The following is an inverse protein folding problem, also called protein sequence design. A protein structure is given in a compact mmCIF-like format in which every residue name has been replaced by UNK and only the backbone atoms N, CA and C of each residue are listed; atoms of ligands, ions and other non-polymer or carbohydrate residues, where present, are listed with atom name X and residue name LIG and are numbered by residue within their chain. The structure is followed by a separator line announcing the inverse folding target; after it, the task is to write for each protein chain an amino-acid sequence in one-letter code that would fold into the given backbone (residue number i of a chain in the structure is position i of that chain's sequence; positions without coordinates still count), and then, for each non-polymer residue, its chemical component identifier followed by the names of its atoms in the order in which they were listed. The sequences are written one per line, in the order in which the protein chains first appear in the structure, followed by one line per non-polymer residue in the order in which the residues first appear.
data_IF_869759647620
#
_entry.id   IF_869759647620
#
_cell.length_a   1.000
_cell.length_b   1.000
_cell.length_c   1.000
_cell.angle_alpha   90.00
_cell.angle_beta   90.00
_cell.angle_gamma   90.00
#
_symmetry.space_group_name_H-M   'P 1'
#
loop_
_entity.id
_entity.type
_entity.pdbx_description
1 polymer ?
#
# COMPACT_ATOMS: atom_id res chain seq x y z
N UNK A 1 -18.18 -16.29 -8.23
CA UNK A 1 -16.87 -15.93 -8.05
C UNK A 1 -16.07 -15.07 -9.01
N UNK A 2 -16.34 -15.46 -10.45
CA UNK A 2 -15.67 -14.88 -11.29
C UNK A 2 -15.92 -13.48 -11.78
N UNK A 3 -15.22 -12.66 -12.36
CA UNK A 3 -15.19 -11.24 -12.56
C UNK A 3 -15.39 -10.23 -11.37
N UNK A 4 -14.25 -10.77 -10.46
CA UNK A 4 -14.42 -9.75 -9.22
C UNK A 4 -13.61 -8.27 -10.02
N UNK A 5 -14.41 -7.13 -10.44
CA UNK A 5 -13.92 -5.90 -10.54
C UNK A 5 -13.74 -5.54 -8.99
N UNK A 6 -12.52 -4.90 -9.08
CA UNK A 6 -12.44 -3.66 -8.06
C UNK A 6 -11.92 -2.73 -8.59
N UNK A 7 -13.24 -2.01 -8.44
CA UNK A 7 -13.41 -1.03 -8.51
C UNK A 7 -13.22 -0.15 -7.23
N UNK A 8 -12.17 1.09 -6.83
CA UNK A 8 -12.87 1.94 -5.78
C UNK A 8 -12.55 3.07 -6.33
N UNK A 9 -13.05 4.28 -5.12
CA UNK A 9 -13.11 5.34 -4.84
C UNK A 9 -11.66 5.97 -4.56
N UNK A 10 -10.92 6.58 -5.46
CA UNK A 10 -9.89 7.43 -5.03
C UNK A 10 -9.64 8.90 -4.89
N UNK A 11 -8.80 9.77 -4.49
CA UNK A 11 -8.89 10.87 -4.37
C UNK A 11 -8.53 11.89 -6.07
N UNK A 12 -9.70 12.16 -5.93
CA UNK A 12 -9.78 13.41 -7.69
C UNK A 12 -8.79 14.32 -7.82
N UNK A 13 -8.40 14.88 -6.51
CA UNK A 13 -7.05 15.85 -7.05
C UNK A 13 -5.58 15.11 -6.94
N UNK A 14 -4.96 15.81 -7.61
CA UNK A 14 -3.50 15.43 -7.63
C UNK A 14 -2.62 16.08 -6.45
N UNK A 15 -3.52 16.89 -5.82
CA UNK A 15 -2.96 17.39 -5.09
C UNK A 15 -2.50 16.82 -3.35
N UNK A 16 -1.52 17.38 -2.63
CA UNK A 16 -0.73 17.15 -1.14
C UNK A 16 -1.95 17.91 0.10
N UNK A 17 -1.31 17.04 0.81
CA UNK A 17 -1.50 17.23 1.57
C UNK A 17 -0.65 17.75 3.11
N UNK A 18 -0.93 18.68 4.30
CA UNK A 18 0.27 18.83 4.88
C UNK A 18 1.52 19.18 4.76
N UNK A 19 1.46 20.32 3.67
CA UNK A 19 2.55 20.79 2.85
C UNK A 19 2.97 21.97 3.67
N UNK A 20 1.89 22.86 4.59
CA UNK A 20 2.67 23.94 5.28
C UNK A 20 3.02 23.82 7.12
N UNK A 21 3.34 24.15 7.44
CA UNK A 21 3.54 24.40 8.98
C UNK A 21 2.47 24.25 9.73
N UNK A 22 1.46 25.19 9.24
CA UNK A 22 0.25 24.98 9.91
C UNK A 22 -0.78 23.20 9.73
N UNK A 23 -0.80 22.72 8.48
CA UNK A 23 -1.55 22.14 8.09
C UNK A 23 -0.57 20.37 8.91
N UNK A 24 0.18 20.54 8.52
CA UNK A 24 1.44 19.56 9.03
C UNK A 24 0.85 19.28 11.10
N UNK A 25 0.87 20.66 11.32
CA UNK A 25 0.71 20.73 13.02
C UNK A 25 -0.76 20.12 13.52
N UNK A 26 -1.39 20.76 12.75
CA UNK A 26 -2.95 20.30 12.70
C UNK A 26 -2.80 18.67 12.53
N UNK A 27 -2.34 18.17 11.71
CA UNK A 27 -2.75 16.56 11.40
C UNK A 27 -1.64 16.28 12.90
N UNK A 28 -0.56 16.81 13.53
CA UNK A 28 0.10 16.07 14.39
C UNK A 28 -0.65 16.08 15.15
N UNK A 29 -1.67 16.74 15.15
CA UNK A 29 -2.75 17.04 16.53
C UNK A 29 -3.92 15.86 16.71
N UNK A 30 -4.04 15.49 15.02
CA UNK A 30 -4.95 14.56 15.19
C UNK A 30 -6.06 15.41 14.67
N UNK A 31 -6.16 16.60 14.11
CA UNK A 31 -7.11 17.16 13.34
C UNK A 31 -6.87 17.24 11.57
N UNK A 32 -7.96 17.23 10.91
CA UNK A 32 -8.35 17.19 9.37
C UNK A 32 -8.03 18.60 8.91
N UNK A 33 -7.11 19.41 8.50
CA UNK A 33 -6.98 20.33 8.42
C UNK A 33 -8.18 21.40 7.53
N UNK A 34 -8.11 20.13 6.27
CA UNK A 34 -8.83 20.45 4.71
C UNK A 34 -9.64 19.43 4.68
N UNK A 35 -10.48 19.36 3.50
CA UNK A 35 -12.00 18.18 3.38
C UNK A 35 -10.80 17.07 2.21
N UNK A 36 -11.25 15.96 2.32
CA UNK A 36 -10.63 15.17 1.68
C UNK A 36 -11.07 15.18 0.22
N UNK A 37 -10.86 15.21 -0.51
CA UNK A 37 -11.76 15.42 -1.94
C UNK A 37 -11.59 13.88 -2.78
N UNK A 38 -12.54 13.31 -3.13
CA UNK A 38 -12.37 11.74 -3.66
C UNK A 38 -13.12 11.77 -4.83
N UNK A 39 -12.50 11.01 -6.05
CA UNK A 39 -13.01 10.69 -7.25
C UNK A 39 -14.36 10.30 -7.18
N UNK A 40 -15.47 10.82 -8.07
CA UNK A 40 -16.96 10.16 -8.12
C UNK A 40 -17.09 9.01 -8.58
N UNK A 41 -16.12 8.62 -9.80
CA UNK A 41 -15.51 7.79 -10.38
C UNK A 41 -15.23 6.23 -10.08
N UNK A 42 -15.77 5.21 -10.00
CA UNK A 42 -15.18 3.61 -9.91
C UNK A 42 -13.69 3.49 -11.04
N UNK A 43 -12.70 3.04 -10.36
CA UNK A 43 -12.03 2.55 -11.62
C UNK A 43 -11.28 1.54 -11.02
N UNK A 44 -10.24 0.77 -11.94
CA UNK A 44 -9.68 -0.09 -11.53
C UNK A 44 -8.24 0.63 -10.84
N UNK A 45 -7.38 0.19 -10.07
CA UNK A 45 -6.03 0.30 -10.07
C UNK A 45 -4.89 0.39 -11.00
N UNK A 46 -4.70 1.76 -11.30
CA UNK A 46 -3.91 2.00 -12.38
C UNK A 46 -2.79 2.69 -12.01
N UNK A 47 -2.62 3.26 -10.96
CA UNK A 47 -1.29 4.06 -10.30
C UNK A 47 -0.88 4.12 -8.81
N UNK A 48 0.31 4.06 -8.43
CA UNK A 48 0.17 4.28 -6.73
C UNK A 48 -0.99 4.90 -5.93
N UNK A 49 -1.13 5.55 -6.48
CA UNK A 49 -2.24 6.78 -5.70
C UNK A 49 -3.26 5.85 -5.75
N UNK A 50 -4.16 5.38 -6.87
CA UNK A 50 -5.01 4.48 -6.78
C UNK A 50 -4.65 2.98 -5.43
N UNK A 51 -3.70 2.56 -6.09
CA UNK A 51 -3.28 1.35 -4.60
C UNK A 51 -3.26 2.60 -3.01
N UNK A 52 -2.72 3.52 -2.90
CA UNK A 52 -3.14 3.76 -1.70
C UNK A 52 -4.20 4.17 -1.23
N UNK A 53 -5.14 4.18 -2.19
CA UNK A 53 -6.42 4.55 -2.04
C UNK A 53 -7.58 2.94 -1.44
N UNK A 54 -6.58 2.13 -2.09
CA UNK A 54 -7.30 1.01 -1.73
C UNK A 54 -6.88 -0.05 -0.41
N UNK A 55 -5.70 0.62 0.00
CA UNK A 55 -5.43 -0.11 1.27
C UNK A 55 -5.62 0.92 2.34
N UNK A 56 -6.53 2.40 2.01
CA UNK A 56 -6.38 3.51 3.07
C UNK A 56 -7.64 2.51 4.03
N UNK A 57 -8.78 2.00 3.58
CA UNK A 57 -9.98 1.87 4.50
C UNK A 57 -9.97 -0.16 4.44
N UNK A 58 -9.46 -0.68 3.83
CA UNK A 58 -9.28 -1.79 3.65
C UNK A 58 -9.33 -3.03 5.06
N UNK A 59 -9.42 -4.25 5.33
CA UNK A 59 -9.20 -5.15 6.19
C UNK A 59 -7.95 -5.60 5.87
N UNK A 60 -6.67 -5.87 6.37
CA UNK A 60 -5.28 -5.89 6.03
C UNK A 60 -5.27 -7.01 5.17
N UNK A 61 -5.86 -8.38 4.64
CA UNK A 61 -5.94 -9.28 4.16
C UNK A 61 -6.52 -9.11 2.63
N UNK A 62 -7.46 -7.97 2.80
CA UNK A 62 -8.25 -7.79 2.00
C UNK A 62 -8.00 -8.39 0.21
N UNK A 63 -6.70 -7.90 -0.08
CA UNK A 63 -6.42 -8.08 -1.60
C UNK A 63 -5.93 -9.33 -1.80
N UNK A 64 -5.12 -10.63 -0.35
CA UNK A 64 -4.85 -11.50 -0.87
C UNK A 64 -6.13 -12.70 -0.44
N UNK A 65 -7.39 -12.23 -0.12
CA UNK A 65 -8.30 -12.86 -0.20
C UNK A 65 -9.37 -12.80 -1.36
N UNK A 66 -9.63 -11.99 -1.93
CA UNK A 66 -9.66 -11.38 -3.33
C UNK A 66 -9.16 -12.52 -4.20
N UNK A 67 -7.36 -12.35 -3.92
CA UNK A 67 -6.59 -12.81 -5.20
C UNK A 67 -6.88 -14.87 -4.52
N UNK A 68 -7.28 -15.24 -3.42
CA UNK A 68 -7.86 -16.42 -3.47
C UNK A 68 -8.79 -16.61 -3.74
N UNK A 69 -10.00 -15.90 -3.66
CA UNK A 69 -11.18 -16.13 -4.56
C UNK A 69 -11.66 -16.10 -5.58
N UNK A 70 -10.37 -15.33 -6.40
CA UNK A 70 -9.99 -15.46 -7.90
C UNK A 70 -9.41 -16.58 -8.39
N UNK A 71 -8.41 -17.16 -7.84
CA UNK A 71 -7.48 -18.02 -8.40
C UNK A 71 -9.09 -19.51 -7.94
N UNK A 72 -9.00 -19.46 -6.86
CA UNK A 72 -10.24 -20.69 -6.87
C UNK A 72 -11.69 -20.50 -7.77
N UNK A 73 -12.21 -19.77 -7.90
CA UNK A 73 -13.19 -19.07 -9.05
C UNK A 73 -12.96 -19.27 -10.43
N UNK A 74 -11.33 -19.36 -10.89
CA UNK A 74 -10.72 -19.36 -12.07
C UNK A 74 -10.29 -21.13 -12.14
N UNK A 75 -10.35 -21.72 -11.29
CA UNK A 75 -9.91 -22.93 -11.54
C UNK A 75 -8.85 -23.79 -11.17
N UNK A 76 -7.62 -22.34 -10.54
CA UNK A 76 -6.43 -22.48 -10.48
C UNK A 76 -6.04 -24.16 -10.31
N UNK A 77 -4.76 -24.51 -10.45
CA UNK A 77 -4.65 -25.79 -10.40
C UNK A 77 -3.57 -25.28 -8.41
N UNK A 78 -3.71 -26.64 -7.82
CA UNK A 78 -3.18 -27.02 -6.75
C UNK A 78 -1.97 -27.47 -6.63
N UNK A 79 -1.45 -27.19 -5.48
CA UNK A 79 0.21 -28.45 -5.44
C UNK A 79 -0.81 -29.48 -4.59
N UNK A 80 0.31 -30.74 -4.94
CA UNK A 80 -0.57 -32.19 -5.18
C UNK A 80 -0.75 -32.64 -3.98
N UNK A 81 -0.14 -31.77 -2.24
CA UNK A 81 -0.59 -32.09 -1.26
C UNK A 81 -2.24 -31.65 -0.91
N UNK A 82 -2.71 -30.90 -1.55
CA UNK A 82 -4.30 -30.68 -1.76
C UNK A 82 -5.20 -31.48 -2.36
N UNK A 83 -4.31 -32.00 -3.58
CA UNK A 83 -5.86 -32.70 -4.73
C UNK A 83 -6.62 -33.26 -3.88
N UNK A 84 -6.30 -33.89 -3.13
CA UNK A 84 -7.41 -35.04 -2.85
C UNK A 84 -8.25 -34.62 -1.64
N UNK A 85 -8.24 -33.08 -1.38
CA UNK A 85 -8.88 -32.65 0.07
C UNK A 85 -10.71 -32.15 -0.48
N UNK A 86 -11.64 -32.43 -0.01
CA UNK A 86 -12.99 -31.50 -0.10
C UNK A 86 -12.90 -30.26 0.31
N UNK A 87 -13.66 -29.73 -0.26
CA UNK A 87 -13.79 -28.40 0.91
C UNK A 87 -12.81 -27.32 0.35
N UNK A 88 -11.76 -27.52 -0.64
CA UNK A 88 -10.88 -26.67 -0.27
C UNK A 88 -10.62 -25.31 -0.63
N UNK A 89 -11.74 -24.58 -1.57
CA UNK A 89 -11.94 -23.37 -1.79
C UNK A 89 -11.92 -23.26 -0.40
N UNK A 90 -13.46 -23.35 0.83
CA UNK A 90 -13.39 -23.34 1.97
C UNK A 90 -12.38 -23.18 2.82
N UNK A 91 -11.36 -23.74 2.94
CA UNK A 91 -9.74 -23.85 3.75
C UNK A 91 -8.77 -22.58 3.11
N UNK A 92 -9.18 -22.46 2.21
CA UNK A 92 -8.05 -21.13 1.56
C UNK A 92 -9.18 -19.89 2.13
N UNK A 93 -10.40 -19.87 1.24
CA UNK A 93 -10.49 -18.00 1.07
C UNK A 93 -11.37 -17.97 2.71
N UNK A 94 -12.17 -18.82 3.91
CA UNK A 94 -12.21 -18.73 5.19
C UNK A 94 -11.70 -18.69 5.97
N UNK A 95 -10.35 -19.62 5.78
CA UNK A 95 -9.74 -20.04 7.29
C UNK A 95 -8.19 -19.38 6.93
N UNK A 96 -7.61 -19.61 6.02
CA UNK A 96 -6.02 -19.90 6.20
C UNK A 96 -5.47 -18.85 5.98
N UNK A 97 -6.39 -17.98 5.03
CA UNK A 97 -6.12 -16.46 4.62
C UNK A 97 -5.90 -15.24 5.99
N UNK A 98 -6.94 -15.90 6.48
CA UNK A 98 -7.32 -14.39 7.65
C UNK A 98 -6.71 -15.05 8.89
N UNK A 99 -6.30 -16.24 9.20
CA UNK A 99 -5.79 -16.98 10.29
C UNK A 99 -4.23 -16.65 10.39
N UNK A 100 -4.00 -16.92 9.28
CA UNK A 100 -2.51 -16.15 8.75
C UNK A 100 -1.74 -14.49 9.29
N UNK A 101 -3.03 -14.16 8.66
CA UNK A 101 -2.94 -12.10 8.63
C UNK A 101 -3.19 -12.15 10.28
N UNK A 102 -3.95 -12.52 11.07
CA UNK A 102 -4.33 -12.26 12.30
C UNK A 102 -2.77 -12.57 13.25
N UNK A 103 -2.24 -13.73 12.88
CA UNK A 103 -1.09 -14.04 13.62
C UNK A 103 0.15 -13.27 13.03
N UNK A 104 0.08 -13.03 12.24
CA UNK A 104 1.13 -11.70 11.11
C UNK A 104 1.12 -10.32 12.04
N UNK A 105 -0.26 -10.34 12.41
CA UNK A 105 -0.54 -8.62 12.58
C UNK A 105 -0.53 -8.66 14.25
N UNK A 106 -0.63 -9.69 14.68
CA UNK A 106 -0.20 -9.43 16.43
C UNK A 106 1.39 -9.66 16.29
N UNK A 107 1.93 -10.52 15.78
CA UNK A 107 3.70 -10.40 15.75
C UNK A 107 3.99 -8.86 15.54
N UNK A 108 3.64 -8.41 14.40
CA UNK A 108 3.99 -6.52 14.19
C UNK A 108 3.86 -5.69 15.09
N UNK A 109 2.10 -6.18 15.51
CA UNK A 109 1.97 -5.28 16.83
C UNK A 109 2.88 -4.94 18.26
N UNK A 110 3.01 -6.03 18.47
CA UNK A 110 3.96 -6.47 19.50
C UNK A 110 5.53 -5.43 19.08
N UNK A 111 6.05 -5.93 17.98
CA UNK A 111 7.18 -4.90 17.09
C UNK A 111 6.80 -4.06 17.01
N UNK A 112 5.96 -3.32 16.74
CA UNK A 112 5.58 -1.20 16.73
C UNK A 112 5.47 -0.90 17.67
N UNK A 113 4.92 -1.64 19.22
CA UNK A 113 4.62 -0.93 19.84
C UNK A 113 5.57 -1.29 21.52
N UNK A 114 6.47 -2.17 21.06
CA UNK A 114 7.14 -2.95 22.32
C UNK A 114 8.36 -2.50 22.23
N UNK A 115 8.90 -2.62 20.79
CA UNK A 115 10.34 -2.96 20.34
C UNK A 115 10.94 -1.31 19.70
N UNK A 116 9.93 -1.28 18.59
CA UNK A 116 10.66 0.05 17.77
C UNK A 116 10.00 1.38 18.12
N UNK A 117 8.73 1.46 18.47
CA UNK A 117 8.16 2.71 18.33
C UNK A 117 8.69 3.70 17.32
N UNK A 118 8.62 3.42 16.08
CA UNK A 118 8.92 3.94 14.93
C UNK A 118 8.16 5.16 14.50
N UNK A 119 8.42 6.44 14.16
CA UNK A 119 7.73 8.16 14.36
C UNK A 119 7.21 7.74 12.89
N UNK A 120 6.34 7.77 12.41
CA UNK A 120 5.90 8.50 10.69
C UNK A 120 6.67 9.51 9.89
N UNK A 121 6.58 9.08 8.81
CA UNK A 121 7.15 9.77 8.11
C UNK A 121 7.03 11.43 8.19
N UNK A 122 5.79 11.81 8.20
CA UNK A 122 5.71 13.25 8.22
C UNK A 122 6.31 14.04 9.30
N UNK A 123 6.38 12.80 10.78
CA UNK A 123 7.06 13.72 11.65
C UNK A 123 8.93 13.79 11.75
N UNK A 124 9.37 12.74 10.80
CA UNK A 124 10.63 12.68 10.52
C UNK A 124 10.79 14.18 9.28
N UNK A 125 9.82 14.22 8.50
CA UNK A 125 9.82 15.31 7.70
C UNK A 125 9.69 16.72 8.16
N UNK A 126 8.82 16.97 9.71
CA UNK A 126 9.15 17.60 10.16
C UNK A 126 10.29 18.14 11.31
N UNK A 127 10.78 16.96 11.94
CA UNK A 127 12.47 16.93 12.49
C UNK A 127 13.42 17.94 11.11
N UNK A 128 13.22 17.58 10.01
CA UNK A 128 13.95 17.99 8.87
C UNK A 128 13.84 19.78 8.68
N UNK A 129 13.03 19.89 8.37
CA UNK A 129 12.17 21.42 8.26
C UNK A 129 12.68 22.30 9.45
N UNK A 130 12.42 21.64 10.66
CA UNK A 130 12.32 21.97 12.23
C UNK A 130 14.22 22.30 12.36
N UNK A 131 15.04 21.64 11.78
CA UNK A 131 16.82 21.54 11.63
C UNK A 131 17.30 23.18 11.03
N UNK A 132 16.19 22.58 9.83
CA UNK A 132 16.47 24.07 8.32
C UNK A 132 16.33 25.44 8.80
N UNK A 133 15.26 25.38 9.68
CA UNK A 133 14.48 26.53 10.21
C UNK A 133 15.02 27.36 11.92
N UNK A 134 16.46 25.90 12.36
CA UNK A 134 17.26 26.46 13.60
C UNK A 134 16.75 26.21 14.80
N UNK A 135 14.84 25.88 15.20
CA UNK A 135 14.47 25.35 15.89
C UNK A 135 14.42 24.21 16.83
N UNK A 136 15.19 23.37 15.79
CA UNK A 136 15.77 21.98 16.48
C UNK A 136 17.36 21.86 16.38
N UNK A 137 18.06 21.11 17.08
CA UNK A 137 19.25 21.13 16.89
C UNK A 137 19.57 19.80 15.74
N UNK A 138 20.73 20.13 15.04
CA UNK A 138 20.88 19.42 14.22
C UNK A 138 21.79 18.01 14.71
N UNK A 139 22.17 17.52 16.02
CA UNK A 139 22.06 16.72 16.72
C UNK A 139 21.08 15.23 16.93
N UNK A 140 19.76 16.11 16.65
CA UNK A 140 18.18 15.57 16.54
C UNK A 140 18.15 14.49 15.55
N UNK A 141 19.01 14.35 14.33
CA UNK A 141 18.54 13.46 13.15
C UNK A 141 20.34 13.06 12.92
N UNK A 142 20.56 12.21 12.35
CA UNK A 142 21.67 11.35 11.93
C UNK A 142 22.54 12.16 10.66
N UNK A 143 23.62 12.85 10.62
CA UNK A 143 24.18 13.77 9.69
C UNK A 143 23.90 13.06 8.07
N UNK A 144 24.08 11.93 7.60
CA UNK A 144 23.81 11.57 6.43
C UNK A 144 22.49 11.65 6.10
N UNK A 145 21.54 11.76 6.69
CA UNK A 145 19.87 12.38 5.97
C UNK A 145 20.61 13.88 5.29
N UNK A 146 20.84 14.25 5.69
CA UNK A 146 21.19 15.76 4.92
C UNK A 146 22.18 15.44 3.70
N UNK A 147 23.59 14.59 4.21
CA UNK A 147 24.32 14.62 3.17
C UNK A 147 24.41 13.61 2.34
N UNK A 148 23.59 12.54 2.07
CA UNK A 148 23.03 11.76 1.50
C UNK A 148 22.07 11.69 0.86
N UNK A 149 20.42 12.35 1.36
CA UNK A 149 19.12 12.66 0.96
C UNK A 149 18.92 14.42 0.27
N UNK A 150 20.12 15.11 0.22
CA UNK A 150 19.54 16.55 -0.27
C UNK A 150 18.90 16.76 -1.66
N UNK A 151 19.31 15.93 -2.08
CA UNK A 151 18.85 16.34 -3.87
C UNK A 151 17.02 15.83 -3.38
N UNK A 152 16.86 14.53 -2.55
CA UNK A 152 15.68 14.53 -2.24
C UNK A 152 14.81 15.68 -1.83
N UNK A 153 15.33 16.19 -0.54
CA UNK A 153 15.03 17.36 0.29
C UNK A 153 14.31 18.59 -0.27
N UNK A 154 15.21 18.69 -1.56
CA UNK A 154 15.52 19.54 -2.11
C UNK A 154 13.90 19.60 -3.35
N UNK A 155 13.90 18.18 -3.70
CA UNK A 155 12.51 17.82 -5.02
C UNK A 155 11.35 17.89 -3.97
N UNK A 156 11.67 17.85 -2.67
CA UNK A 156 10.07 18.13 -1.76
C UNK A 156 9.77 19.25 -1.51
N UNK A 157 10.87 20.66 -1.53
CA UNK A 157 10.30 21.51 -1.56
C UNK A 157 10.27 21.83 -2.47
N UNK A 158 10.84 21.92 -3.91
CA UNK A 158 9.70 22.46 -5.13
C UNK A 158 8.58 21.50 -5.55
N UNK A 159 8.63 20.85 -5.12
CA UNK A 159 7.10 19.84 -5.22
C UNK A 159 5.66 20.49 -3.85
N UNK A 160 6.64 21.29 -3.44
CA UNK A 160 5.37 21.62 -1.90
C UNK A 160 4.90 23.00 -2.18
N UNK A 161 6.21 23.72 -3.21
CA UNK A 161 6.14 25.16 -3.45
C UNK A 161 5.04 25.06 -5.19
N UNK A 162 5.40 23.94 -5.53
CA UNK A 162 4.61 24.02 -6.99
C UNK A 162 2.62 23.66 -7.09
N UNK A 163 2.79 22.61 -5.87
CA UNK A 163 1.54 22.84 -4.99
C UNK A 163 0.74 23.61 -4.11
N UNK A 164 1.62 24.92 -4.37
CA UNK A 164 0.73 26.17 -3.37
C UNK A 164 1.44 25.98 -1.90
N UNK A 165 2.10 25.21 -1.37
CA UNK A 165 2.37 24.84 0.34
C UNK A 165 3.95 25.81 0.26
N UNK A 166 4.85 25.52 1.44
CA UNK A 166 5.24 26.26 1.43
C UNK A 166 7.00 25.45 0.98
N UNK A 167 7.68 26.71 0.54
CA UNK A 167 9.54 26.48 0.07
C UNK A 167 10.10 25.21 1.15
N UNK A 168 9.31 24.12 2.09
CA UNK A 168 9.84 23.14 3.04
C UNK A 168 9.69 21.92 3.02
N UNK A 169 10.69 21.28 3.49
CA UNK A 169 10.44 19.84 3.52
C UNK A 169 9.89 18.89 3.92
N UNK A 170 8.49 19.65 3.92
CA UNK A 170 7.04 18.65 4.46
C UNK A 170 6.87 18.21 4.01
N UNK A 171 6.13 16.52 4.98
CA UNK A 171 5.81 15.04 3.92
C UNK A 171 4.88 16.06 3.03
N UNK A 172 4.31 15.29 1.43
CA UNK A 172 3.32 15.52 1.11
C UNK A 172 2.39 14.02 1.03
N UNK A 173 1.54 14.74 1.46
CA UNK A 173 0.58 13.12 2.29
C UNK A 173 -0.57 13.11 1.42
N UNK A 174 -1.19 11.96 1.10
CA UNK A 174 -2.33 11.30 -0.03
C UNK A 174 -3.67 11.31 0.75
N UNK A 175 -3.52 12.19 2.06
CA UNK A 175 -4.66 11.88 2.50
C UNK A 175 -4.55 13.23 4.11
N UNK A 176 -5.88 14.04 3.98
CA UNK A 176 -5.73 15.05 5.02
C UNK A 176 -5.87 14.84 6.33
N UNK A 177 -6.04 13.61 6.73
CA UNK A 177 -5.64 12.84 7.94
C UNK A 177 -4.24 12.60 8.55
N UNK A 178 -3.31 12.60 7.44
CA UNK A 178 -2.07 12.11 7.75
C UNK A 178 -1.95 10.80 7.52
N UNK A 179 -0.64 10.49 8.27
CA UNK A 179 -0.65 8.42 8.27
C UNK A 179 -1.35 8.19 9.40
N UNK A 180 -1.71 6.58 9.47
CA UNK A 180 -2.54 5.95 10.66
C UNK A 180 -1.56 6.14 12.03
N UNK A 181 -2.61 6.22 13.07
CA UNK A 181 -1.89 6.89 14.31
C UNK A 181 -0.90 5.31 14.97
N UNK A 182 -0.34 5.04 14.85
CA UNK A 182 0.41 3.77 14.95
C UNK A 182 1.60 3.54 14.14
N UNK A 183 2.78 2.96 15.20
CA UNK A 183 4.38 2.76 14.42
C UNK A 183 4.56 2.71 13.40
N UNK A 184 5.36 3.68 12.66
CA UNK A 184 5.45 2.92 10.76
C UNK A 184 6.29 1.88 11.07
N UNK A 185 6.89 0.84 11.88
CA UNK A 185 7.84 0.01 11.37
C UNK A 185 7.67 -1.08 12.82
N UNK A 186 7.79 -2.75 12.28
CA UNK A 186 7.48 -2.74 10.74
C UNK A 186 6.17 -2.75 10.35
N UNK A 187 5.78 -2.60 9.31
CA UNK A 187 4.57 -2.02 8.08
C UNK A 187 3.56 -3.26 8.67
N UNK A 188 2.98 -3.11 8.94
CA UNK A 188 1.48 -4.17 9.02
C UNK A 188 1.07 -4.84 7.91
N UNK A 189 0.91 -4.20 6.93
CA UNK A 189 0.33 -4.87 5.59
C UNK A 189 1.91 -5.50 4.96
N UNK A 190 2.81 -4.67 4.86
CA UNK A 190 4.04 -5.74 4.15
C UNK A 190 4.50 -7.21 4.86
N UNK A 191 4.14 -7.35 6.64
CA UNK A 191 3.97 -8.54 7.12
C UNK A 191 3.22 -9.80 6.62
N UNK A 192 2.06 -9.19 6.63
CA UNK A 192 0.49 -9.82 6.49
C UNK A 192 1.13 -10.06 5.21
N UNK A 193 1.04 -9.28 4.02
CA UNK A 193 1.46 -9.79 2.62
C UNK A 193 2.38 -10.82 2.33
N UNK A 194 3.53 -10.60 2.88
CA UNK A 194 4.52 -11.80 3.27
C UNK A 194 3.79 -13.12 3.59
N UNK A 195 3.13 -12.95 4.50
CA UNK A 195 2.38 -14.25 5.14
C UNK A 195 1.59 -15.16 4.20
N UNK A 196 0.50 -14.07 3.99
CA UNK A 196 -0.50 -14.40 2.62
C UNK A 196 -0.02 -14.86 1.58
N UNK A 197 0.84 -14.08 1.25
CA UNK A 197 1.36 -15.06 0.02
C UNK A 197 2.20 -16.04 -0.08
N UNK A 198 2.68 -16.30 0.89
CA UNK A 198 3.23 -17.58 1.45
C UNK A 198 2.26 -18.56 1.37
N UNK A 199 1.09 -18.61 2.06
CA UNK A 199 0.50 -19.14 2.19
C UNK A 199 -0.84 -19.74 0.77
N UNK A 200 -0.74 -18.96 -0.16
CA UNK A 200 -1.74 -18.69 -1.48
C UNK A 200 -0.37 -19.57 -2.67
N UNK A 201 1.16 -19.23 -2.43
CA UNK A 201 2.13 -20.33 -3.18
C UNK A 201 1.94 -21.53 -2.80
N UNK A 202 1.78 -21.74 -0.91
CA UNK A 202 1.66 -22.88 -0.78
C UNK A 202 0.78 -24.03 -1.08
N UNK A 203 -0.76 -23.19 -1.36
CA UNK A 203 -1.96 -24.03 -1.50
C UNK A 203 -2.16 -23.92 -3.02
N UNK A 204 -1.50 -23.36 -4.15
CA UNK A 204 -1.75 -23.30 -5.58
C UNK A 204 -0.51 -23.62 -6.05
N UNK A 205 -0.39 -24.10 -7.40
CA UNK A 205 0.60 -24.31 -8.00
C UNK A 205 1.09 -23.61 -9.02
N UNK A 206 2.19 -23.16 -9.34
CA UNK A 206 2.77 -22.10 -10.01
C UNK A 206 2.22 -22.64 -11.58
N UNK A 207 1.54 -21.51 -12.17
CA UNK A 207 1.41 -22.06 -13.75
C UNK A 207 1.68 -20.61 -14.50
N UNK A 208 1.51 -20.50 -15.39
CA UNK A 208 1.92 -19.37 -16.31
C UNK A 208 0.30 -18.86 -16.10
N UNK A 209 0.28 -17.20 -15.82
CA UNK A 209 -0.92 -16.08 -15.51
C UNK A 209 -2.50 -16.70 -16.85
N UNK A 210 -1.52 -16.56 -17.76
CA UNK A 210 -2.33 -16.88 -19.38
C UNK A 210 -3.46 -18.16 -19.02
N UNK A 211 -3.20 -18.84 -18.56
CA UNK A 211 -4.39 -20.18 -18.17
C UNK A 211 -5.46 -19.80 -17.41
N UNK A 212 -5.40 -18.58 -16.76
CA UNK A 212 -6.79 -18.34 -16.18
C UNK A 212 -7.45 -17.29 -16.85
N UNK A 213 -6.69 -16.85 -18.14
CA UNK A 213 -7.97 -16.15 -18.88
C UNK A 213 -8.53 -14.90 -18.36
N UNK A 214 -7.86 -14.19 -17.66
CA UNK A 214 -7.59 -12.81 -16.70
C UNK A 214 -7.06 -11.95 -17.54
N UNK A 215 -7.61 -10.66 -17.58
CA UNK A 215 -6.97 -9.36 -17.89
C UNK A 215 -6.48 -8.60 -16.82
N UNK A 216 -5.46 -7.35 -17.66
CA UNK A 216 -5.02 -6.85 -16.88
C UNK A 216 -5.34 -5.43 -17.19
N UNK A 217 -4.80 -4.39 -16.20
CA UNK A 217 -5.07 -3.22 -16.22
C UNK A 217 -3.87 -2.16 -17.30
N UNK A 218 -4.07 -2.13 -18.43
CA UNK A 218 -3.54 -1.05 -19.84
C UNK A 218 -3.87 -0.06 -19.70
N UNK A 219 -5.44 0.31 -19.55
CA UNK A 219 -6.06 1.62 -19.95
C UNK A 219 -5.18 2.89 -18.23
N UNK A 220 -4.28 4.01 -19.32
CA UNK A 220 -3.54 4.67 -18.39
C UNK A 220 -4.71 5.84 -17.53
N UNK A 221 -5.75 5.29 -17.35
CA UNK A 221 -7.28 5.99 -16.50
C UNK A 221 -7.96 5.28 -16.06
N UNK A 222 -7.43 3.62 -15.80
CA UNK A 222 -8.24 2.80 -14.75
C UNK A 222 -9.41 2.47 -15.32
N UNK A 223 -10.02 2.65 -16.69
CA UNK A 223 -11.58 2.43 -17.04
C UNK A 223 -11.64 1.05 -17.55
N UNK A 224 -10.61 0.43 -18.07
CA UNK A 224 -11.20 -0.85 -18.61
C UNK A 224 -9.39 -1.93 -18.37
N UNK A 225 -9.68 -3.12 -18.33
CA UNK A 225 -9.39 -4.60 -18.20
C UNK A 225 -8.94 -5.35 -19.24
N UNK A 226 -7.60 -5.03 -19.61
CA UNK A 226 -7.73 -5.71 -21.39
C UNK A 226 -6.75 -7.06 -21.13
N UNK A 227 -6.51 -7.75 -22.10
CA UNK A 227 -5.25 -8.73 -22.32
C UNK A 227 -3.80 -8.54 -22.11
N UNK A 228 -3.04 -8.64 -21.18
CA UNK A 228 -1.47 -8.39 -21.38
C UNK A 228 -0.81 -9.28 -22.84
N UNK A 229 -0.58 -8.34 -23.59
CA UNK A 229 -0.22 -8.56 -25.00
C UNK A 229 1.62 -8.60 -24.91
N UNK A 230 2.15 -8.13 -24.07
CA UNK A 230 3.39 -7.81 -24.40
C UNK A 230 4.52 -9.32 -24.51
N UNK A 231 5.75 -9.19 -25.12
CA UNK A 231 6.20 -10.17 -25.25
C UNK A 231 6.72 -10.80 -24.06
N UNK A 232 6.89 -10.48 -22.98
CA UNK A 232 6.87 -11.41 -22.01
C UNK A 232 5.46 -11.79 -20.86
N UNK A 233 4.74 -11.82 -21.28
CA UNK A 233 2.99 -12.34 -20.93
C UNK A 233 3.35 -13.23 -21.20
N UNK A 234 4.22 -14.39 -21.71
CA UNK A 234 4.35 -15.88 -21.13
C UNK A 234 5.46 -16.09 -20.12
N UNK A 235 5.84 -15.23 -19.53
CA UNK A 235 6.97 -15.51 -18.40
C UNK A 235 5.69 -15.03 -17.19
N UNK A 236 4.98 -14.56 -17.25
CA UNK A 236 3.82 -14.12 -15.92
C UNK A 236 3.15 -15.40 -15.35
N UNK A 237 3.71 -15.47 -14.35
CA UNK A 237 3.34 -16.64 -13.74
C UNK A 237 2.49 -16.38 -12.22
N UNK A 238 1.69 -17.48 -11.71
CA UNK A 238 0.64 -17.24 -10.54
C UNK A 238 1.22 -16.60 -9.47
N UNK A 239 2.79 -17.38 -9.61
CA UNK A 239 3.49 -17.32 -8.09
C UNK A 239 4.41 -16.16 -7.98
N UNK A 240 4.29 -15.07 -9.12
CA UNK A 240 5.25 -13.99 -9.79
C UNK A 240 3.99 -12.98 -9.36
N UNK A 241 2.85 -13.57 -9.57
CA UNK A 241 1.98 -12.25 -9.32
C UNK A 241 1.36 -12.05 -8.07
N UNK A 242 1.60 -13.24 -6.92
CA UNK A 242 1.11 -13.58 -5.87
C UNK A 242 2.43 -12.71 -4.83
N UNK A 243 3.83 -12.12 -5.37
CA UNK A 243 5.17 -11.96 -5.13
C UNK A 243 4.81 -10.58 -4.81
#
# INVERSE_FOLDING_TARGET
IGNHTISQKGPTKAGSYGITEQDWLEIQNGNVPVPQVIDSELKYIYNPRQLGSFVHADFVYQAHLYAASILVGEGAARQSAFVSQTNEGSFVDNGAVGEISRHALKATWVQKWRKHMRLRPEEMAGRIVKIEDGTLSSSALHADIFRCGQDTIDAVKDHNLAEGGEEKAWMPLQYAEGSPTHPSYPAGHGVIAGACSTILKIYFADAAWSTLGLGVVESLDGSQLDAYTEADASNITIHGEIN
#
